data_IF_380718532379
#
_entry.id   IF_380718532379
#
_cell.length_a   1.000
_cell.length_b   1.000
_cell.length_c   1.000
_cell.angle_alpha   90.00
_cell.angle_beta   90.00
_cell.angle_gamma   90.00
#
_symmetry.space_group_name_H-M   'P 1'
#
loop_
_entity.id
_entity.type
_entity.pdbx_description
1 polymer ?
#
# COMPACT_ATOMS: atom_id res chain seq x y z
N UNK A 1 0.37 -9.86 -10.73
CA UNK A 1 -0.06 -9.65 -9.41
C UNK A 1 -0.76 -11.08 -8.93
N UNK A 2 -0.06 -11.28 -7.88
CA UNK A 2 -0.91 -12.78 -7.08
C UNK A 2 -2.51 -12.26 -6.74
N UNK A 3 -3.53 -13.43 -7.39
CA UNK A 3 -4.45 -13.52 -6.59
C UNK A 3 -4.89 -13.39 -5.66
N UNK A 4 -4.19 -13.87 -4.62
CA UNK A 4 -4.83 -13.25 -3.22
C UNK A 4 -4.47 -12.05 -2.64
N UNK A 5 -3.55 -11.02 -3.56
CA UNK A 5 -3.28 -9.62 -3.33
C UNK A 5 -4.29 -8.62 -3.90
N UNK A 6 -4.53 -9.33 -5.12
CA UNK A 6 -6.06 -8.72 -5.83
C UNK A 6 -7.33 -8.64 -4.64
N UNK A 7 -7.76 -9.61 -4.41
CA UNK A 7 -8.34 -10.06 -3.33
C UNK A 7 -8.62 -9.44 -2.16
N UNK A 8 -7.31 -8.99 -1.36
CA UNK A 8 -7.01 -8.23 -0.44
C UNK A 8 -6.97 -6.94 -0.40
N UNK A 9 -6.70 -6.24 -1.82
CA UNK A 9 -7.30 -5.00 -2.20
C UNK A 9 -8.20 -4.69 -2.28
N UNK A 10 -9.11 -5.82 -3.17
CA UNK A 10 -10.70 -5.62 -2.96
C UNK A 10 -11.23 -5.32 -1.65
N UNK A 11 -10.66 -6.19 -0.61
CA UNK A 11 -11.45 -6.23 0.71
C UNK A 11 -11.30 -5.04 0.79
N UNK A 12 -9.92 -4.32 1.18
CA UNK A 12 -10.07 -3.12 1.67
C UNK A 12 -10.74 -1.82 1.15
N UNK A 13 -10.53 -1.79 -0.34
CA UNK A 13 -11.82 -1.13 -0.57
C UNK A 13 -12.71 -1.14 -0.62
N UNK A 14 -13.63 -2.43 -0.33
CA UNK A 14 -14.50 -2.27 0.33
C UNK A 14 -14.86 -1.75 1.42
N UNK A 15 -13.88 -2.14 2.37
CA UNK A 15 -14.01 -1.31 4.50
C UNK A 15 -14.03 0.11 4.09
N UNK A 16 -13.62 0.68 2.99
CA UNK A 16 -12.95 1.94 3.30
C UNK A 16 -14.51 2.38 2.74
N UNK A 17 -14.66 2.05 2.01
CA UNK A 17 -16.59 2.29 1.53
C UNK A 17 -17.52 2.59 2.19
N UNK A 18 -17.55 1.45 3.16
CA UNK A 18 -18.32 1.55 3.81
C UNK A 18 -18.42 1.71 5.38
N UNK A 19 -17.36 2.05 5.82
CA UNK A 19 -16.48 2.58 6.95
C UNK A 19 -16.30 3.84 6.83
N UNK A 20 -15.35 4.22 6.32
CA UNK A 20 -15.19 5.64 6.06
C UNK A 20 -15.69 6.59 5.42
N UNK A 21 -16.44 5.89 4.38
CA UNK A 21 -17.31 6.40 3.43
C UNK A 21 -16.36 7.38 2.12
N UNK A 22 -15.36 7.20 2.11
CA UNK A 22 -14.34 7.78 0.85
C UNK A 22 -15.29 7.97 -0.34
N UNK A 23 -14.79 9.25 -1.15
CA UNK A 23 -15.53 9.04 -2.53
C UNK A 23 -14.52 7.91 -3.47
N UNK A 24 -15.79 7.50 -4.66
CA UNK A 24 -14.61 6.73 -5.82
C UNK A 24 -13.68 7.35 -6.09
N UNK A 25 -13.36 8.25 -6.20
CA UNK A 25 -12.24 9.27 -6.88
C UNK A 25 -10.77 8.51 -6.06
N UNK A 26 -11.57 9.01 -4.86
CA UNK A 26 -9.61 8.24 -3.86
C UNK A 26 -9.67 6.90 -3.40
N UNK A 27 -11.11 6.26 -3.75
CA UNK A 27 -10.70 4.73 -4.01
C UNK A 27 -10.28 4.23 -5.28
N UNK A 28 -10.24 5.01 -6.18
CA UNK A 28 -9.59 4.73 -7.36
C UNK A 28 -8.29 4.74 -7.45
N UNK A 29 -7.89 5.91 -6.67
CA UNK A 29 -6.31 6.57 -6.48
C UNK A 29 -5.76 5.34 -5.43
N UNK A 30 -6.69 5.37 -4.23
CA UNK A 30 -5.87 3.64 -3.40
C UNK A 30 -5.34 2.43 -4.16
N UNK A 31 -6.82 1.88 -4.65
CA UNK A 31 -6.72 1.04 -5.72
C UNK A 31 -5.62 1.02 -6.56
N UNK A 32 -5.51 1.85 -7.26
CA UNK A 32 -4.17 2.27 -8.51
C UNK A 32 -2.93 1.81 -7.06
N UNK A 33 -3.14 2.63 -6.27
CA UNK A 33 -1.42 2.63 -5.79
C UNK A 33 -0.85 1.25 -5.00
N UNK A 34 -1.84 0.50 -4.80
CA UNK A 34 -1.87 -1.33 -3.84
C UNK A 34 -1.73 -1.73 -5.20
N UNK A 35 -2.27 -2.17 -6.14
CA UNK A 35 -2.28 -2.74 -8.14
C UNK A 35 -0.78 -2.44 -8.19
N UNK A 36 -0.23 -1.09 -7.86
CA UNK A 36 0.80 -0.95 -9.33
C UNK A 36 2.04 -1.57 -7.48
N UNK A 37 2.03 -1.24 -6.71
CA UNK A 37 2.72 -2.28 -5.65
C UNK A 37 2.86 -3.22 -5.24
N UNK A 38 1.67 -4.01 -5.64
CA UNK A 38 1.78 -5.59 -5.57
C UNK A 38 2.04 -6.37 -6.78
N UNK A 39 2.03 -5.60 -7.85
CA UNK A 39 2.33 -6.02 -9.31
C UNK A 39 4.21 -6.02 -9.23
N UNK A 40 4.77 -4.86 -8.96
CA UNK A 40 5.89 -5.00 -8.99
C UNK A 40 6.39 -5.82 -7.45
N UNK A 41 6.11 -5.72 -6.69
CA UNK A 41 6.74 -7.04 -5.47
C UNK A 41 6.38 -8.68 -6.15
N UNK A 42 5.47 -8.77 -7.03
CA UNK A 42 5.13 -10.22 -7.76
C UNK A 42 6.25 -10.65 -8.81
N UNK A 43 6.33 -9.28 -9.37
CA UNK A 43 7.34 -9.21 -11.09
C UNK A 43 9.08 -8.70 -10.89
N UNK A 44 9.19 -7.80 -10.10
CA UNK A 44 10.49 -6.88 -9.34
C UNK A 44 11.41 -8.20 -8.65
N UNK A 45 10.55 -8.29 -7.15
CA UNK A 45 11.01 -8.69 -6.16
C UNK A 45 11.00 -10.06 -6.56
N UNK A 46 12.82 -10.52 -5.93
CA UNK A 46 13.02 -11.65 -6.07
C UNK A 46 12.31 -12.87 -5.09
N UNK A 47 11.78 -13.80 -5.25
CA UNK A 47 10.50 -14.71 -4.20
C UNK A 47 9.06 -13.94 -4.67
N UNK A 48 9.18 -13.27 -5.41
CA UNK A 48 7.28 -13.08 -5.73
C UNK A 48 6.59 -13.19 -4.75
N UNK A 49 6.61 -11.60 -4.02
CA UNK A 49 5.78 -11.96 -2.67
C UNK A 49 4.31 -11.58 -2.68
N UNK A 50 3.57 -11.79 -1.93
CA UNK A 50 2.37 -11.17 -2.37
C UNK A 50 2.46 -9.87 -0.88
N UNK A 51 0.90 -9.03 -0.95
CA UNK A 51 0.90 -8.23 -0.63
C UNK A 51 1.11 -8.14 1.33
N UNK A 52 0.46 -9.61 1.61
CA UNK A 52 0.56 -9.64 2.90
C UNK A 52 1.83 -10.40 3.32
N UNK A 53 2.48 -10.65 2.69
CA UNK A 53 4.06 -10.76 3.01
C UNK A 53 5.14 -9.99 2.53
N UNK A 54 4.48 -8.84 2.75
CA UNK A 54 5.68 -7.28 2.67
C UNK A 54 6.58 -7.54 3.72
N UNK A 55 7.78 -7.06 3.24
CA UNK A 55 8.81 -6.51 4.86
C UNK A 55 8.93 -5.27 4.27
N UNK A 56 9.70 -4.46 5.52
CA UNK A 56 9.59 -3.43 5.34
C UNK A 56 10.91 -2.68 4.66
N UNK A 57 11.87 -3.86 3.63
CA UNK A 57 12.78 -3.34 3.20
C UNK A 57 12.37 -3.63 1.42
N UNK A 58 11.55 -4.56 1.41
CA UNK A 58 10.66 -3.80 0.05
C UNK A 58 9.52 -2.75 -0.12
N UNK A 59 9.50 -2.03 1.09
CA UNK A 59 8.70 -0.81 1.21
C UNK A 59 9.66 0.59 0.82
N UNK A 60 10.87 0.10 1.36
CA UNK A 60 11.85 1.02 0.96
C UNK A 60 12.69 1.01 -0.10
N UNK A 61 12.97 -0.03 -0.47
CA UNK A 61 12.83 -0.41 -1.84
C UNK A 61 12.26 -0.02 -3.43
N UNK A 62 11.03 0.71 -2.50
CA UNK A 62 10.29 0.47 -3.68
C UNK A 62 9.66 2.19 -3.86
N UNK A 63 10.08 2.68 -2.76
CA UNK A 63 9.81 4.23 -2.49
C UNK A 63 11.10 5.16 -2.98
N UNK A 64 12.07 4.03 -2.60
CA UNK A 64 13.24 4.45 -3.27
C UNK A 64 13.48 4.58 -4.83
N UNK A 65 12.44 3.18 -5.24
CA UNK A 65 12.91 3.10 -6.74
C UNK A 65 12.27 4.60 -7.22
N UNK A 66 11.13 4.97 -6.69
CA UNK A 66 10.15 6.25 -7.30
C UNK A 66 10.41 7.54 -6.88
N UNK A 67 11.54 7.72 -5.96
CA UNK A 67 11.69 9.35 -5.45
C UNK A 67 12.05 10.09 -6.48
N UNK A 68 12.77 9.65 -7.20
CA UNK A 68 13.29 11.19 -8.52
C UNK A 68 12.01 11.17 -9.68
N UNK A 69 11.24 9.99 -9.02
CA UNK A 69 10.38 10.46 -10.49
C UNK A 69 8.62 10.38 -10.06
N UNK A 70 8.25 10.70 -8.64
CA UNK A 70 6.94 11.00 -7.96
C UNK A 70 6.82 12.11 -7.58
N UNK A 71 5.75 12.70 -7.83
CA UNK A 71 5.56 14.14 -6.90
C UNK A 71 5.17 13.96 -5.11
N UNK A 72 5.59 14.87 -4.80
CA UNK A 72 5.13 14.72 -3.25
C UNK A 72 4.18 14.13 -3.02
N UNK A 73 3.09 14.87 -3.66
CA UNK A 73 2.00 15.06 -3.48
C UNK A 73 1.55 13.24 -3.31
N UNK A 74 1.66 12.99 -4.24
CA UNK A 74 1.55 11.52 -4.45
C UNK A 74 2.26 10.42 -3.76
N UNK A 75 3.60 11.09 -3.42
CA UNK A 75 4.39 9.98 -2.70
C UNK A 75 3.45 10.05 -1.48
N UNK A 76 3.06 11.34 -0.57
CA UNK A 76 2.39 11.20 0.49
C UNK A 76 1.16 10.38 0.49
N UNK A 77 0.37 10.75 -0.34
CA UNK A 77 -1.22 10.21 -0.76
C UNK A 77 -0.75 8.44 -0.59
N UNK A 78 0.95 8.10 -1.40
CA UNK A 78 1.08 6.10 -1.55
C UNK A 78 1.46 5.90 0.29
N UNK A 79 2.00 6.57 0.94
CA UNK A 79 2.58 6.53 2.06
C UNK A 79 1.41 6.37 2.54
N UNK A 80 0.35 7.07 3.02
CA UNK A 80 -0.83 7.11 3.50
C UNK A 80 -2.00 6.27 3.23
N UNK A 81 -2.10 5.73 1.93
CA UNK A 81 -2.42 4.31 1.55
C UNK A 81 -1.87 3.46 2.13
N UNK A 82 -0.65 3.04 2.10
CA UNK A 82 -0.11 1.95 2.56
C UNK A 82 -0.15 1.59 3.86
N UNK A 83 -0.11 2.67 4.55
CA UNK A 83 -0.18 2.91 6.19
C UNK A 83 -1.60 2.33 7.08
N UNK A 84 -2.46 2.82 5.87
CA UNK A 84 -3.93 2.81 6.34
C UNK A 84 -4.22 1.09 5.69
N UNK A 85 -3.67 0.44 4.51
CA UNK A 85 -4.06 -0.70 3.99
C UNK A 85 -3.19 -1.68 5.15
N UNK A 86 -2.17 -2.07 5.53
CA UNK A 86 -1.16 -2.62 6.65
C UNK A 86 -1.62 -2.51 7.68
N UNK A 87 -2.31 -1.21 8.18
CA UNK A 87 -3.23 -1.24 9.64
C UNK A 87 -4.12 -2.33 9.44
N UNK A 88 -4.98 -1.91 8.22
CA UNK A 88 -6.33 -2.67 8.33
C UNK A 88 -5.86 -3.78 8.21
N UNK A 89 -4.70 -4.21 7.53
CA UNK A 89 -4.26 -5.95 7.82
C UNK A 89 -3.98 -6.57 8.81
N UNK A 90 -3.61 -5.72 9.39
CA UNK A 90 -3.10 -6.09 10.98
C UNK A 90 -4.62 -5.97 11.88
N UNK A 91 -5.41 -5.90 11.57
CA UNK A 91 -6.50 -5.40 12.22
C UNK A 91 -6.99 -6.59 11.90
N UNK A 92 -7.56 -7.25 10.61
CA UNK A 92 -8.04 -8.34 10.07
C UNK A 92 -7.36 -9.63 10.30
N UNK A 93 -5.92 -9.25 10.73
CA UNK A 93 -5.32 -10.95 11.27
C UNK A 93 -5.03 -11.43 9.64
N UNK A 94 -4.72 -10.69 8.49
CA UNK A 94 -3.85 -10.79 7.74
C UNK A 94 -2.53 -11.10 7.84
N UNK A 95 -2.06 -10.06 8.69
CA UNK A 95 -0.80 -10.17 8.80
C UNK A 95 -0.04 -10.12 10.09
N UNK A 96 0.54 -10.52 10.54
CA UNK A 96 1.03 -10.30 12.48
C UNK A 96 2.00 -9.45 12.75
N UNK A 97 2.26 -8.17 12.02
CA UNK A 97 3.48 -7.40 12.00
C UNK A 97 2.61 -5.86 10.85
N UNK A 98 2.61 -4.92 11.23
CA UNK A 98 2.72 -3.43 10.10
C UNK A 98 4.16 -3.61 9.82
N UNK A 99 4.30 -3.74 8.15
CA UNK A 99 5.69 -3.50 7.93
C UNK A 99 5.86 -1.45 8.09
N UNK A 100 5.03 -0.92 8.03
CA UNK A 100 4.82 0.49 7.73
C UNK A 100 5.21 1.26 9.05
N UNK A 101 5.44 0.62 10.08
CA UNK A 101 5.15 1.29 11.64
C UNK A 101 6.74 2.00 11.68
N UNK A 102 7.91 1.59 10.69
CA UNK A 102 9.03 2.45 10.84
C UNK A 102 9.37 3.50 10.18
N UNK A 103 8.40 3.65 8.86
CA UNK A 103 8.43 4.35 7.85
C UNK A 103 8.09 6.04 8.19
N UNK A 104 8.46 6.75 7.50
CA UNK A 104 8.08 8.42 8.15
C UNK A 104 6.73 8.54 7.65
N UNK A 105 6.01 9.40 9.03
CA UNK A 105 4.77 9.61 8.43
C UNK A 105 4.77 10.45 7.09
N UNK A 106 3.73 10.37 6.34
CA UNK A 106 3.48 11.39 5.14
C UNK A 106 3.07 12.73 6.07
N UNK A 107 3.50 13.57 5.35
CA UNK A 107 3.38 14.96 5.47
C UNK A 107 3.98 15.84 4.47
N UNK A 108 3.11 17.15 4.52
CA UNK A 108 3.57 18.17 3.84
C UNK A 108 4.97 19.10 4.42
N UNK A 109 5.56 19.28 3.54
CA UNK A 109 6.72 20.00 3.85
C UNK A 109 6.66 21.46 3.49
N UNK A 110 7.15 22.59 4.52
CA UNK A 110 7.00 24.17 3.97
C UNK A 110 7.98 24.54 2.77
#
# INVERSE_FOLDING_TARGET
>A
MHSSSQASIDSFIDALWLEDGLSKNTLAAYRRDLSLYAVWLADIVQGSRCLDQTLEADLNGYFSARHNTTKATTANRRLTVFKRYFAWALRERFINADPTLKLPSARQRA
#
